data_IF_933621741403
#
_entry.id   IF_933621741403
#
_cell.length_a   1.000
_cell.length_b   1.000
_cell.length_c   1.000
_cell.angle_alpha   90.00
_cell.angle_beta   90.00
_cell.angle_gamma   90.00
#
_symmetry.space_group_name_H-M   'P 1'
#
loop_
_entity.id
_entity.type
_entity.pdbx_description
1 polymer ?
#
# COMPACT_ATOMS: atom_id res chain seq x y z
N UNK A 1 4.73 -3.11 18.72
CA UNK A 1 5.98 -1.93 18.32
C UNK A 1 6.24 -2.28 16.96
N UNK A 2 6.77 -1.61 15.33
CA UNK A 2 6.53 -2.33 14.16
C UNK A 2 8.30 -3.23 14.74
N UNK A 3 8.15 -4.80 14.11
CA UNK A 3 9.34 -5.25 13.77
C UNK A 3 9.89 -5.00 12.38
N UNK A 4 10.60 -3.93 12.00
CA UNK A 4 11.26 -3.64 10.78
C UNK A 4 12.42 -4.20 10.55
N UNK A 5 12.09 -5.44 9.75
CA UNK A 5 13.44 -5.93 9.10
C UNK A 5 13.68 -5.66 7.19
N UNK A 6 14.94 -5.78 6.95
CA UNK A 6 15.41 -5.60 6.04
C UNK A 6 15.11 -6.42 4.66
N UNK A 7 14.00 -6.54 3.80
CA UNK A 7 13.49 -7.26 2.94
C UNK A 7 14.17 -7.75 2.56
N UNK A 8 14.76 -9.44 2.44
CA UNK A 8 15.61 -10.32 1.72
C UNK A 8 14.93 -11.68 1.52
N UNK A 9 15.79 -11.95 0.51
CA UNK A 9 15.29 -13.42 0.04
C UNK A 9 15.18 -14.54 1.16
N UNK A 10 16.81 -14.66 1.68
CA UNK A 10 16.87 -15.90 2.44
C UNK A 10 16.03 -15.58 3.69
N UNK A 11 15.68 -14.82 4.22
CA UNK A 11 15.31 -14.59 5.68
C UNK A 11 13.71 -14.66 5.17
N UNK A 12 13.07 -13.88 4.01
CA UNK A 12 11.55 -14.10 4.08
C UNK A 12 11.39 -14.98 2.79
N UNK A 13 11.99 -16.28 2.38
CA UNK A 13 11.46 -16.77 1.41
C UNK A 13 10.14 -17.88 1.85
N UNK A 14 9.77 -17.71 2.75
CA UNK A 14 8.83 -18.54 3.33
C UNK A 14 7.38 -17.45 4.16
N UNK A 15 7.94 -16.21 3.95
CA UNK A 15 7.17 -15.21 4.20
C UNK A 15 5.57 -15.07 3.02
N UNK A 16 4.60 -14.81 3.36
CA UNK A 16 3.41 -14.90 3.04
C UNK A 16 2.66 -13.47 2.71
N UNK A 17 2.27 -12.85 1.73
CA UNK A 17 0.92 -11.65 2.51
C UNK A 17 -0.27 -12.34 1.95
N UNK A 18 -1.31 -11.31 2.12
CA UNK A 18 -2.26 -11.56 1.97
C UNK A 18 -2.21 -10.32 0.54
N UNK A 19 -3.41 -10.10 -0.17
CA UNK A 19 -3.47 -9.51 -1.38
C UNK A 19 -3.83 -8.06 -0.61
N UNK A 20 -3.22 -6.76 -1.60
CA UNK A 20 -3.23 -6.06 -1.01
C UNK A 20 -4.80 -5.26 -0.84
N UNK A 21 -5.04 -5.04 0.85
CA UNK A 21 -6.71 -4.55 1.23
C UNK A 21 -6.55 -3.28 0.32
N UNK A 22 -8.05 -3.04 0.76
CA UNK A 22 -8.19 -1.45 0.45
C UNK A 22 -8.11 -0.26 0.59
N UNK A 23 -6.40 -0.68 1.58
CA UNK A 23 -5.96 0.80 1.86
C UNK A 23 -6.49 0.88 3.14
N UNK A 24 -5.61 1.80 4.21
CA UNK A 24 -6.04 2.34 5.37
C UNK A 24 -7.37 2.88 5.53
N UNK A 25 -7.14 3.71 6.26
CA UNK A 25 -8.71 4.89 7.00
C UNK A 25 -9.40 5.08 6.01
N UNK A 26 -10.42 5.85 6.12
CA UNK A 26 -11.14 6.62 4.65
C UNK A 26 -10.54 7.53 3.91
N UNK A 27 -9.47 8.65 4.45
CA UNK A 27 -8.63 9.28 3.54
C UNK A 27 -7.32 8.80 3.24
N UNK A 28 -6.82 8.50 1.87
CA UNK A 28 -5.70 7.93 1.92
C UNK A 28 -5.30 8.96 0.59
N UNK A 29 -3.45 8.64 1.48
CA UNK A 29 -2.79 10.42 0.17
C UNK A 29 -2.45 9.91 -0.92
N UNK A 30 -2.70 10.41 -1.69
CA UNK A 30 -2.33 10.27 -2.99
C UNK A 30 -1.02 11.19 -3.85
N UNK A 31 0.08 10.49 -4.24
CA UNK A 31 1.14 11.14 -5.07
C UNK A 31 0.84 11.55 -6.47
N UNK A 32 1.21 12.51 -6.98
CA UNK A 32 1.07 13.44 -8.15
C UNK A 32 1.00 12.48 -9.69
N UNK A 33 1.19 10.96 -9.12
CA UNK A 33 0.92 10.00 -10.21
C UNK A 33 -0.58 9.57 -10.55
N UNK A 34 -0.93 9.68 -8.85
CA UNK A 34 -2.44 9.21 -9.43
C UNK A 34 -4.07 10.05 -8.81
N UNK A 35 -3.37 11.33 -9.15
CA UNK A 35 -3.97 13.01 -8.87
C UNK A 35 -5.20 12.57 -10.15
N UNK A 36 -4.79 11.95 -11.40
CA UNK A 36 -5.89 11.84 -12.72
C UNK A 36 -6.78 10.92 -12.49
N UNK A 37 -6.09 9.94 -11.56
CA UNK A 37 -7.12 8.39 -11.50
C UNK A 37 -8.06 8.74 -10.08
N UNK A 38 -7.24 8.92 -9.40
CA UNK A 38 -7.94 9.74 -8.03
C UNK A 38 -9.39 10.33 -8.14
N UNK A 39 -8.81 11.67 -8.95
CA UNK A 39 -10.05 12.44 -9.06
C UNK A 39 -10.85 12.19 -10.01
N UNK A 40 -10.88 10.95 -10.98
CA UNK A 40 -12.02 10.82 -11.87
C UNK A 40 -12.77 9.91 -10.91
N UNK A 41 -12.39 9.16 -9.97
CA UNK A 41 -13.01 8.50 -8.89
C UNK A 41 -13.00 8.88 -7.66
N UNK A 42 -12.88 9.77 -6.79
CA UNK A 42 -12.69 10.29 -5.56
C UNK A 42 -12.96 11.76 -5.37
N UNK A 43 -14.08 11.82 -4.12
CA UNK A 43 -13.75 13.50 -3.92
C UNK A 43 -11.88 13.47 -3.93
N UNK A 44 -11.57 14.69 -3.83
CA UNK A 44 -9.72 14.66 -3.45
C UNK A 44 -9.96 16.35 -2.43
N UNK A 45 -9.52 16.01 -1.49
CA UNK A 45 -8.82 16.52 -0.48
C UNK A 45 -7.41 17.42 -0.02
N UNK A 46 -7.41 18.47 0.57
CA UNK A 46 -6.39 18.86 1.13
C UNK A 46 -6.36 18.74 2.34
N UNK A 47 -4.86 18.58 2.75
CA UNK A 47 -4.69 18.40 4.28
C UNK A 47 -3.44 18.41 4.73
N UNK A 48 -2.68 18.49 5.69
CA UNK A 48 -2.06 18.76 6.19
C UNK A 48 -0.89 17.68 7.34
N UNK A 49 0.09 17.06 7.13
CA UNK A 49 0.69 16.54 7.75
C UNK A 49 0.93 17.25 9.57
N UNK A 50 0.81 16.34 10.45
CA UNK A 50 0.51 16.97 11.83
C UNK A 50 1.95 17.58 12.28
N UNK A 51 3.03 17.09 12.03
CA UNK A 51 4.25 17.08 12.32
C UNK A 51 5.02 18.16 11.54
N UNK A 52 4.69 18.43 10.18
CA UNK A 52 5.17 19.36 9.34
C UNK A 52 4.36 20.68 9.12
N UNK A 53 3.36 20.12 8.81
CA UNK A 53 1.98 21.26 8.76
C UNK A 53 2.37 21.68 7.16
N UNK A 54 3.16 20.50 5.85
CA UNK A 54 2.99 20.67 4.69
C UNK A 54 1.78 19.78 4.29
N UNK A 55 1.30 20.66 3.29
CA UNK A 55 0.46 20.13 2.44
C UNK A 55 0.31 18.53 2.09
N UNK A 56 -0.56 17.40 1.99
CA UNK A 56 -1.05 16.58 0.84
C UNK A 56 -2.58 16.75 0.57
N UNK A 57 -2.40 15.63 -0.75
CA UNK A 57 -3.83 15.44 -1.35
C UNK A 57 -4.00 14.34 -0.64
N UNK A 58 -5.23 14.24 -0.37
CA UNK A 58 -5.61 13.29 0.05
C UNK A 58 -7.07 12.36 -0.84
N UNK A 59 -7.38 10.93 -1.18
CA UNK A 59 -8.57 10.93 -1.98
C UNK A 59 -9.46 10.22 -0.73
N UNK A 60 -10.66 10.82 -0.72
CA UNK A 60 -11.94 10.31 -0.01
C UNK A 60 -12.43 9.06 -0.61
N UNK A 61 -11.89 7.95 -0.05
CA UNK A 61 -12.50 6.18 -0.40
C UNK A 61 -13.33 6.10 0.35
N UNK A 62 -13.56 6.38 1.75
CA UNK A 62 -14.88 6.24 2.72
C UNK A 62 -15.14 7.28 3.64
N UNK A 63 -16.15 7.01 4.42
CA UNK A 63 -16.52 7.82 5.59
C UNK A 63 -16.46 7.38 6.73
N UNK A 64 -15.81 5.69 6.81
CA UNK A 64 -15.49 5.12 7.95
C UNK A 64 -14.78 3.75 7.64
N UNK A 65 -13.97 3.60 8.48
CA UNK A 65 -12.94 2.58 8.42
C UNK A 65 -14.17 0.85 7.50
N UNK A 66 -14.07 0.45 6.50
CA UNK A 66 -13.99 -0.50 6.11
C UNK A 66 -15.38 -0.51 4.68
N UNK A 67 -15.51 1.08 4.87
CA UNK A 67 -16.91 1.57 3.44
C UNK A 67 -15.92 2.38 2.49
N UNK A 68 -17.16 1.75 1.55
CA UNK A 68 -16.25 2.24 0.12
C UNK A 68 -17.01 3.44 -0.30
N UNK A 69 -16.57 4.63 -0.86
CA UNK A 69 -17.50 5.82 -1.11
C UNK A 69 -18.07 5.55 -3.08
N UNK A 70 -17.14 4.72 -3.77
CA UNK A 70 -17.28 4.53 -5.05
C UNK A 70 -17.44 3.13 -5.47
N UNK A 71 -18.39 2.56 -5.61
CA UNK A 71 -18.81 1.11 -6.32
C UNK A 71 -18.59 1.52 -7.87
N UNK A 72 -17.82 1.10 -8.18
CA UNK A 72 -17.40 0.40 -9.72
C UNK A 72 -18.38 -0.54 -9.97
N UNK A 73 -19.34 -0.38 -11.52
CA UNK A 73 -20.33 -1.28 -11.69
C UNK A 73 -20.06 -2.82 -11.55
N UNK A 74 -18.96 -3.48 -11.08
CA UNK A 74 -18.18 -4.61 -11.01
C UNK A 74 -17.95 -4.97 -9.44
N UNK A 75 -18.29 -4.26 -8.65
CA UNK A 75 -18.36 -4.07 -7.19
C UNK A 75 -16.92 -4.14 -6.78
N UNK A 76 -16.44 -3.45 -7.57
CA UNK A 76 -14.56 -3.21 -7.09
C UNK A 76 -14.81 -1.89 -6.88
N UNK A 77 -13.41 -1.60 -6.42
CA UNK A 77 -13.16 -0.21 -5.95
C UNK A 77 -12.96 0.77 -6.86
N UNK A 78 -13.96 1.96 -7.28
CA UNK A 78 -13.23 2.68 -8.52
C UNK A 78 -12.11 3.73 -8.18
N UNK A 79 -11.19 3.57 -7.18
CA UNK A 79 -9.71 3.85 -6.63
C UNK A 79 -8.74 2.78 -5.91
N UNK A 80 -7.80 2.40 -6.92
CA UNK A 80 -6.62 1.82 -5.88
C UNK A 80 -5.76 2.65 -5.82
N UNK A 81 -5.57 2.64 -4.45
CA UNK A 81 -4.14 4.46 -4.27
C UNK A 81 -2.94 3.10 -3.73
N UNK A 82 -1.60 3.49 -3.84
CA UNK A 82 -0.29 3.12 -4.34
C UNK A 82 -0.28 2.90 -2.73
N UNK A 83 -0.53 3.52 -1.48
CA UNK A 83 -0.88 3.46 -0.02
C UNK A 83 -1.46 1.70 0.22
N UNK A 84 -1.76 1.20 -0.44
CA UNK A 84 -2.79 -0.11 -0.24
C UNK A 84 -1.49 -0.98 -0.73
N UNK A 85 -1.08 -0.89 -2.08
CA UNK A 85 -0.28 -1.79 -2.22
C UNK A 85 1.00 -2.16 -1.83
N UNK A 86 1.63 -0.82 -1.14
CA UNK A 86 2.43 -1.04 -0.09
C UNK A 86 2.45 -1.27 1.15
N UNK A 87 1.40 -1.57 2.04
CA UNK A 87 1.05 -2.00 3.58
C UNK A 87 1.86 -2.88 3.84
N UNK A 88 2.89 -2.42 4.96
CA UNK A 88 3.28 -3.59 5.66
C UNK A 88 5.18 -3.49 5.41
N UNK A 89 5.12 -2.51 3.81
CA UNK A 89 6.32 -2.33 3.40
C UNK A 89 6.63 -0.96 3.37
N UNK A 90 7.69 -1.17 3.40
CA UNK A 90 8.28 0.69 4.03
C UNK A 90 9.76 0.86 3.11
N UNK A 91 9.72 1.91 2.65
CA UNK A 91 11.56 2.72 2.07
C UNK A 91 12.10 2.50 3.20
N UNK A 92 13.21 1.84 2.93
CA UNK A 92 14.43 1.77 3.78
C UNK A 92 15.68 2.54 2.71
N UNK A 93 15.89 3.87 2.50
CA UNK A 93 17.33 4.43 1.56
C UNK A 93 16.35 3.52 0.32
N UNK A 94 17.76 2.83 0.04
CA UNK A 94 17.64 2.15 -1.53
C UNK A 94 17.24 0.53 -1.58
N UNK A 95 16.72 0.56 -0.19
CA UNK A 95 16.08 -0.93 0.38
C UNK A 95 14.45 -0.66 0.87
N UNK A 96 14.32 -2.20 0.66
CA UNK A 96 12.92 -2.02 1.21
C UNK A 96 12.77 -2.88 2.77
N UNK A 97 12.41 -2.28 3.62
CA UNK A 97 11.71 -2.74 4.83
C UNK A 97 9.81 -3.72 4.88
N UNK A 98 10.34 -4.50 5.53
CA UNK A 98 8.84 -5.16 6.10
C UNK A 98 8.65 -5.30 7.45
N UNK A 99 7.25 -4.80 8.28
CA UNK A 99 6.75 -4.53 9.39
C UNK A 99 6.40 -6.06 9.61
N UNK A 100 7.16 -6.93 9.92
CA UNK A 100 6.64 -8.46 10.33
C UNK A 100 5.90 -8.32 11.21
N UNK A 101 5.03 -7.51 12.09
CA UNK A 101 4.14 -7.74 12.81
C UNK A 101 2.39 -7.00 12.33
N UNK A 102 2.89 -6.69 10.96
CA UNK A 102 1.58 -6.20 9.82
C UNK A 102 0.61 -7.18 9.60
N UNK A 103 -0.43 -6.73 9.63
CA UNK A 103 -1.63 -7.64 9.40
C UNK A 103 -1.82 -8.56 8.25
N UNK A 104 -1.08 -7.80 7.22
CA UNK A 104 -0.87 -8.21 5.89
C UNK A 104 0.05 -9.50 5.86
N UNK A 105 0.94 -9.79 7.00
CA UNK A 105 1.52 -11.03 6.85
C UNK A 105 1.16 -12.04 8.16
N UNK A 106 -0.02 -11.74 8.43
CA UNK A 106 -0.88 -12.55 9.49
C UNK A 106 -1.46 -13.76 8.77
N UNK A 107 -2.32 -14.54 9.89
CA UNK A 107 -2.93 -15.55 9.40
C UNK A 107 -4.17 -15.47 7.99
N UNK A 108 -4.17 -15.90 6.65
CA UNK A 108 -4.45 -16.14 5.94
C UNK A 108 -3.84 -15.43 4.68
N UNK A 109 -2.61 -14.97 5.05
CA UNK A 109 -1.77 -14.57 3.93
C UNK A 109 -1.21 -16.33 2.96
N UNK A 110 -1.12 -16.02 1.69
CA UNK A 110 -1.36 -16.82 0.66
C UNK A 110 0.07 -16.75 -0.75
N UNK A 111 0.34 -15.32 -0.60
CA UNK A 111 0.91 -15.14 -1.79
C UNK A 111 2.27 -14.78 -1.63
N UNK A 112 3.03 -15.79 -2.29
CA UNK A 112 4.58 -15.48 -1.77
C UNK A 112 5.54 -14.32 -2.26
N UNK A 113 6.43 -14.21 -1.52
CA UNK A 113 7.15 -12.45 -1.75
C UNK A 113 7.92 -12.78 -2.32
N UNK A 114 9.15 -14.40 -2.53
CA UNK A 114 9.94 -14.83 -3.86
C UNK A 114 9.15 -16.07 -4.24
N UNK A 115 9.54 -15.86 -5.61
CA UNK A 115 9.75 -17.70 -5.97
C UNK A 115 10.80 -17.96 -5.59
N UNK A 116 10.98 -19.25 -6.09
CA UNK A 116 11.87 -20.58 -5.40
C UNK A 116 13.48 -20.48 -5.72
N UNK A 117 13.35 -19.48 -6.58
CA UNK A 117 15.37 -19.09 -7.21
C UNK A 117 15.63 -18.02 -6.34
N UNK A 118 14.56 -17.44 -5.50
CA UNK A 118 14.57 -16.16 -4.72
C UNK A 118 14.46 -15.11 -5.50
N UNK A 119 13.79 -14.77 -6.57
CA UNK A 119 13.33 -13.63 -7.63
C UNK A 119 11.98 -13.27 -6.86
N UNK A 120 11.78 -11.87 -7.04
CA UNK A 120 10.47 -11.25 -6.50
C UNK A 120 9.23 -11.83 -7.19
N UNK A 121 8.38 -12.34 -7.24
CA UNK A 121 7.14 -12.65 -7.06
C UNK A 121 6.59 -11.47 -7.60
N UNK A 122 5.38 -11.46 -8.69
CA UNK A 122 4.51 -10.38 -9.00
C UNK A 122 3.95 -9.78 -8.38
N UNK A 123 3.40 -10.42 -7.03
CA UNK A 123 3.24 -9.41 -6.03
C UNK A 123 3.98 -8.48 -5.01
N UNK A 124 5.23 -9.03 -4.91
CA UNK A 124 6.36 -8.10 -4.44
C UNK A 124 6.76 -7.16 -5.29
N UNK A 125 6.82 -7.58 -6.59
CA UNK A 125 7.12 -6.35 -7.74
C UNK A 125 6.05 -5.47 -7.67
N UNK A 126 5.10 -5.43 -7.64
CA UNK A 126 3.79 -5.17 -7.39
C UNK A 126 4.12 -3.85 -6.31
N UNK A 127 4.15 -3.97 -5.31
CA UNK A 127 4.52 -3.46 -4.05
C UNK A 127 5.89 -2.18 -4.20
N UNK A 128 6.79 -3.06 -4.64
CA UNK A 128 8.46 -2.48 -5.19
C UNK A 128 8.02 -0.85 -6.02
N UNK A 129 6.92 -1.32 -7.21
CA UNK A 129 6.66 -0.35 -7.69
C UNK A 129 5.81 0.70 -7.45
N UNK A 130 4.94 0.42 -6.37
CA UNK A 130 4.04 1.15 -5.42
C UNK A 130 4.95 1.97 -4.91
N UNK A 131 6.23 1.22 -4.13
CA UNK A 131 6.93 2.25 -3.06
C UNK A 131 7.96 2.75 -4.12
N UNK A 132 8.11 2.59 -5.43
CA UNK A 132 9.00 3.39 -6.45
C UNK A 132 8.09 4.66 -6.27
N UNK A 133 7.07 4.79 -6.81
CA UNK A 133 6.43 5.97 -7.22
C UNK A 133 5.74 6.57 -5.97
N UNK A 134 5.62 6.25 -4.81
CA UNK A 134 5.44 6.89 -3.70
C UNK A 134 6.54 7.37 -2.98
N UNK A 135 7.73 7.40 -3.71
CA UNK A 135 9.34 7.83 -2.94
C UNK A 135 9.81 8.74 -4.22
N UNK A 136 9.38 8.62 -5.25
CA UNK A 136 10.06 9.58 -6.68
C UNK A 136 9.92 11.20 -6.27
#
# INVERSE_FOLDING_TARGET
MASLELLNSDTHATVRMKPAGQGGGPLVRVVASEIAAAAAACPLLLSKYAETGAFYIGALTGFKPGEQLIDSPDGRSAFRPLEADREGFFASGESIALDRSHARFGPGASESLFDVDGTPTPALRAVQGALGRLVA
#
